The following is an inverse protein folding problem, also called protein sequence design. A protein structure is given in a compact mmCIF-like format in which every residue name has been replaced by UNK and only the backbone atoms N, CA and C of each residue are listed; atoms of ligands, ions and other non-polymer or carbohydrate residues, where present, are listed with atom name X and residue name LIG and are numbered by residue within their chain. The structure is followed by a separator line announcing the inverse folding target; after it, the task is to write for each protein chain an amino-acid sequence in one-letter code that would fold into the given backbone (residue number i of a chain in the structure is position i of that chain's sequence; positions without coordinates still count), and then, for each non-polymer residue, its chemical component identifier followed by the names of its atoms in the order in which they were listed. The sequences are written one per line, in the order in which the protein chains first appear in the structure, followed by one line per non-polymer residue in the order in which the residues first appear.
data_IF_409626614187
#
_entry.id   IF_409626614187
#
_cell.length_a   1.000
_cell.length_b   1.000
_cell.length_c   1.000
_cell.angle_alpha   90.00
_cell.angle_beta   90.00
_cell.angle_gamma   90.00
#
_symmetry.space_group_name_H-M   'P 1'
#
loop_
_entity.id
_entity.type
_entity.pdbx_description
1 polymer ?
#
# COMPACT_ATOMS: atom_id res chain seq x y z
N UNK A 1 -5.18 6.09 23.83
CA UNK A 1 -4.21 6.94 22.62
C UNK A 1 -3.87 5.29 22.14
N UNK A 2 -4.52 4.95 20.81
CA UNK A 2 -3.70 3.74 19.92
C UNK A 2 -2.73 4.07 19.60
N UNK A 3 -1.33 3.00 19.56
CA UNK A 3 -0.11 2.46 19.08
C UNK A 3 -0.06 2.68 17.33
N UNK A 4 -1.03 1.84 17.28
CA UNK A 4 -1.43 0.90 16.28
C UNK A 4 -2.38 1.41 15.32
N UNK A 5 -2.88 1.44 13.86
CA UNK A 5 -4.37 1.95 13.68
C UNK A 5 -4.29 0.50 12.80
N UNK A 6 -5.27 -0.14 12.50
CA UNK A 6 -5.49 -0.81 11.35
C UNK A 6 -6.37 -0.33 11.04
N UNK A 7 -6.10 -0.62 9.32
CA UNK A 7 -7.52 -0.16 8.33
C UNK A 7 -7.13 -1.05 7.44
N UNK A 8 -8.44 -1.83 7.38
CA UNK A 8 -8.98 -2.85 6.14
C UNK A 8 -9.53 -2.23 4.59
N UNK A 9 -8.74 -1.79 3.93
CA UNK A 9 -9.63 -1.73 2.38
C UNK A 9 -10.36 -0.41 2.81
N UNK A 10 -9.66 0.98 3.76
CA UNK A 10 -10.37 1.55 4.06
C UNK A 10 -11.48 2.40 3.11
N UNK A 11 -10.75 2.64 1.78
CA UNK A 11 -11.49 3.29 0.77
C UNK A 11 -11.64 2.75 -0.38
N UNK A 12 -12.26 0.93 0.18
CA UNK A 12 -12.16 0.51 -1.92
C UNK A 12 -13.28 0.75 -2.28
N UNK A 13 -14.36 1.50 -1.55
CA UNK A 13 -15.90 1.56 -2.32
C UNK A 13 -16.12 2.81 -2.80
N UNK A 14 -14.95 3.81 -2.28
CA UNK A 14 -15.36 5.56 -2.83
C UNK A 14 -14.93 5.85 -4.10
N UNK A 15 -15.42 6.76 -4.96
CA UNK A 15 -14.68 7.14 -6.01
C UNK A 15 -13.59 7.71 -5.89
N UNK A 16 -13.05 7.98 -7.27
CA UNK A 16 -11.42 8.77 -6.75
C UNK A 16 -11.25 9.97 -6.49
N UNK A 17 -11.96 11.25 -6.35
CA UNK A 17 -11.66 11.93 -6.14
C UNK A 17 -11.97 11.97 -4.43
N UNK A 18 -13.17 11.75 -4.26
CA UNK A 18 -12.99 10.96 -2.41
C UNK A 18 -11.51 10.51 -2.14
N UNK A 19 -11.16 9.33 -2.72
CA UNK A 19 -10.51 8.74 -2.30
C UNK A 19 -9.00 9.48 -2.64
N UNK A 20 -8.57 10.04 -2.98
CA UNK A 20 -7.84 11.16 -3.29
C UNK A 20 -7.68 12.73 -1.80
N UNK A 21 -8.82 12.73 -1.90
CA UNK A 21 -8.96 13.40 -0.49
C UNK A 21 -8.65 13.10 1.03
N UNK A 22 -8.86 11.70 1.01
CA UNK A 22 -9.14 11.01 2.06
C UNK A 22 -7.54 10.77 2.52
N UNK A 23 -7.34 10.14 1.17
CA UNK A 23 -5.72 9.96 1.34
C UNK A 23 -4.78 10.64 1.62
N UNK A 24 -4.95 12.04 1.61
CA UNK A 24 -4.04 13.48 1.73
C UNK A 24 -4.89 13.55 3.35
N UNK A 25 -6.23 13.82 3.94
CA UNK A 25 -6.42 13.76 5.23
C UNK A 25 -5.50 12.48 6.13
N UNK A 26 -5.39 11.23 5.62
CA UNK A 26 -4.67 10.29 6.57
C UNK A 26 -3.20 10.37 6.35
N UNK A 27 -2.67 11.33 5.55
CA UNK A 27 -1.20 11.86 5.72
C UNK A 27 -1.21 12.38 6.30
N UNK A 28 -1.94 13.65 6.18
CA UNK A 28 -2.07 14.74 7.66
C UNK A 28 -2.27 14.30 9.48
N UNK A 29 -3.11 13.53 9.23
CA UNK A 29 -3.17 12.94 10.81
C UNK A 29 -2.18 12.06 11.04
N UNK A 30 -1.66 11.32 10.05
CA UNK A 30 0.08 11.06 10.58
C UNK A 30 1.19 11.34 10.74
N UNK A 31 0.98 12.74 9.87
CA UNK A 31 2.16 13.51 10.05
C UNK A 31 2.01 14.69 11.41
N UNK A 32 0.68 14.65 11.89
CA UNK A 32 0.55 15.24 13.04
C UNK A 32 0.92 14.39 14.60
N UNK A 33 0.39 13.01 14.21
CA UNK A 33 0.06 11.87 15.46
C UNK A 33 1.16 11.48 15.40
N UNK A 34 1.45 11.06 14.32
CA UNK A 34 2.94 9.56 14.24
C UNK A 34 2.24 8.35 14.45
N UNK A 35 1.19 8.00 14.52
CA UNK A 35 0.79 7.06 14.56
C UNK A 35 1.27 5.83 14.00
N UNK A 36 1.67 4.72 14.10
CA UNK A 36 1.69 3.75 13.36
C UNK A 36 0.76 2.87 12.44
N UNK A 37 0.69 3.41 11.35
CA UNK A 37 -1.25 2.60 10.52
C UNK A 37 -0.24 1.35 9.77
N UNK A 38 -1.23 0.30 10.00
CA UNK A 38 -0.74 -0.76 9.03
C UNK A 38 -2.03 -0.63 8.18
N UNK A 39 -2.03 -0.64 6.91
CA UNK A 39 -3.21 -0.01 5.59
C UNK A 39 -3.22 -1.29 5.23
N UNK A 40 -4.11 -1.81 4.57
CA UNK A 40 -4.80 -3.18 4.25
C UNK A 40 -4.92 -2.64 2.67
N UNK A 41 -4.77 -2.49 1.62
CA UNK A 41 -5.37 -2.76 0.11
C UNK A 41 -4.78 -3.31 -0.84
N UNK A 42 -5.98 -3.34 -2.50
CA UNK A 42 -5.60 -4.28 -3.27
C UNK A 42 -5.20 -2.99 -3.93
N UNK A 43 -5.12 -1.95 -4.23
CA UNK A 43 -4.53 -1.31 -4.80
C UNK A 43 -3.23 -0.82 -4.73
N UNK A 44 -2.00 -0.67 -6.07
CA UNK A 44 -0.83 -0.65 -5.72
C UNK A 44 -0.42 0.89 -5.78
N UNK A 45 -1.59 2.03 -6.47
CA UNK A 45 -1.44 2.90 -6.74
C UNK A 45 -1.42 3.84 -5.12
N UNK A 46 -2.14 2.86 -4.49
CA UNK A 46 -2.93 3.47 -3.06
C UNK A 46 -1.32 3.29 -1.89
N UNK A 47 -1.24 1.94 -2.52
CA UNK A 47 0.34 1.68 -1.53
C UNK A 47 1.65 2.40 -1.32
N UNK A 48 1.76 2.92 -3.11
CA UNK A 48 2.68 4.00 -3.30
C UNK A 48 2.63 5.35 -2.36
N UNK A 49 1.33 5.37 -2.46
CA UNK A 49 0.90 7.06 -2.17
C UNK A 49 1.05 7.19 -0.77
N UNK A 50 0.59 5.94 0.26
CA UNK A 50 0.25 5.82 1.08
C UNK A 50 2.04 5.16 2.30
N UNK A 51 2.08 4.64 1.85
CA UNK A 51 3.25 3.78 2.60
C UNK A 51 4.68 4.29 2.67
N UNK A 52 5.62 4.07 3.98
CA UNK A 52 6.58 3.72 3.99
C UNK A 52 7.10 2.83 3.50
N UNK A 53 6.25 1.64 3.91
CA UNK A 53 7.09 0.28 3.57
C UNK A 53 5.69 -0.66 2.93
N UNK A 54 5.99 -1.18 2.13
CA UNK A 54 5.19 -2.25 1.58
C UNK A 54 5.42 -3.61 1.33
N UNK A 55 4.43 -4.39 1.66
CA UNK A 55 4.48 -5.38 2.21
C UNK A 55 3.42 -6.19 0.98
N UNK A 56 4.06 -7.01 0.33
CA UNK A 56 3.26 -7.65 -0.53
C UNK A 56 3.23 -9.46 -0.11
N UNK A 57 1.68 -9.61 -0.17
CA UNK A 57 1.50 -10.92 0.21
C UNK A 57 0.92 -11.37 -1.07
N UNK A 58 1.49 -12.81 -1.12
CA UNK A 58 0.88 -13.74 -2.25
C UNK A 58 0.37 -15.25 -1.24
N UNK A 59 -0.74 -15.80 -1.94
CA UNK A 59 -0.87 -16.91 -1.59
C UNK A 59 -2.59 -17.30 -0.71
N UNK A 60 -2.55 -18.27 -0.67
CA UNK A 60 -3.82 -18.96 0.45
C UNK A 60 -3.39 -20.00 1.41
N UNK A 61 -2.94 -20.20 2.41
CA UNK A 61 -2.37 -19.09 3.24
C UNK A 61 -1.89 -17.98 3.00
N UNK A 62 -2.26 -16.76 3.12
CA UNK A 62 -1.07 -15.28 2.53
C UNK A 62 0.28 -15.57 3.17
N UNK A 63 1.24 -15.28 2.22
CA UNK A 63 2.98 -15.44 2.69
C UNK A 63 3.61 -14.09 2.30
N UNK A 64 4.26 -13.14 3.00
CA UNK A 64 4.92 -12.13 2.71
C UNK A 64 5.83 -12.96 1.66
N UNK A 65 5.67 -12.49 0.13
CA UNK A 65 6.48 -12.15 -0.85
C UNK A 65 7.84 -11.11 -0.91
N UNK A 66 7.44 -9.99 -0.53
CA UNK A 66 8.68 -9.12 -0.24
C UNK A 66 8.19 -7.64 0.12
N UNK A 67 9.24 -7.29 0.86
CA UNK A 67 8.98 -5.86 2.15
C UNK A 67 9.67 -4.70 1.40
N UNK A 68 9.03 -3.97 0.24
CA UNK A 68 9.58 -2.70 -0.30
C UNK A 68 9.72 -1.49 0.78
N UNK A 69 10.94 -1.34 0.81
CA UNK A 69 10.80 0.30 1.54
C UNK A 69 10.78 1.43 0.05
N UNK A 70 10.13 2.10 0.80
CA UNK A 70 9.44 3.05 -0.12
C UNK A 70 9.98 5.05 0.23
N UNK A 71 11.14 5.51 -0.54
CA UNK A 71 11.78 6.48 -0.02
C UNK A 71 11.41 7.82 -1.07
N UNK A 72 10.31 7.61 -1.59
CA UNK A 72 9.47 8.35 -2.19
C UNK A 72 9.36 9.86 -1.35
N UNK A 73 9.33 11.24 -1.51
CA UNK A 73 9.32 12.29 -1.20
C UNK A 73 7.62 12.40 -1.53
N UNK A 74 7.14 12.86 -0.18
CA UNK A 74 5.76 12.84 -0.14
C UNK A 74 5.86 15.16 -0.69
N UNK A 75 4.68 15.12 -1.77
CA UNK A 75 3.74 13.87 -2.50
C UNK A 75 3.84 13.08 -3.36
N UNK A 76 3.36 11.95 -3.15
CA UNK A 76 3.69 11.28 -4.25
C UNK A 76 2.62 11.06 -5.46
N UNK A 77 3.74 11.02 -6.42
CA UNK A 77 2.33 11.18 -8.26
C UNK A 77 3.07 10.21 -9.02
N UNK A 78 1.99 9.56 -9.55
CA UNK A 78 2.23 8.13 -10.64
C UNK A 78 2.77 9.18 -11.91
N UNK A 79 2.72 10.24 -11.91
CA UNK A 79 3.91 11.01 -13.61
C UNK A 79 5.55 10.99 -12.81
N UNK A 80 5.72 10.18 -11.75
CA UNK A 80 7.27 10.36 -11.59
C UNK A 80 7.60 8.91 -11.60
N UNK A 81 8.86 9.04 -12.42
CA UNK A 81 9.48 8.01 -12.67
C UNK A 81 9.49 6.87 -11.50
N UNK A 82 10.31 7.29 -10.97
CA UNK A 82 10.86 6.73 -9.51
C UNK A 82 9.12 5.52 -8.72
N UNK A 83 7.65 6.52 -9.15
CA UNK A 83 6.77 5.77 -8.77
C UNK A 83 6.27 4.49 -9.51
N UNK A 84 6.59 4.88 -10.61
CA UNK A 84 6.43 3.65 -11.67
C UNK A 84 7.47 2.64 -11.90
N UNK A 85 8.40 2.86 -11.40
CA UNK A 85 9.52 1.63 -11.06
C UNK A 85 8.62 1.04 -9.68
N UNK A 86 8.84 1.68 -8.34
CA UNK A 86 8.08 1.02 -7.64
C UNK A 86 6.93 0.09 -7.70
N UNK A 87 6.00 0.67 -8.58
CA UNK A 87 4.54 0.06 -9.35
C UNK A 87 4.70 -0.90 -9.79
N UNK A 88 5.99 -1.13 -11.16
CA UNK A 88 6.05 -2.33 -11.61
C UNK A 88 6.95 -3.22 -11.24
N UNK A 89 7.50 -3.22 -10.24
CA UNK A 89 8.15 -4.12 -9.14
C UNK A 89 6.92 -4.78 -8.44
N UNK A 90 6.07 -3.78 -7.74
CA UNK A 90 4.60 -4.75 -7.31
C UNK A 90 4.06 -5.56 -8.12
N UNK A 91 3.65 -4.82 -8.94
CA UNK A 91 2.93 -5.45 -10.08
C UNK A 91 3.41 -7.17 -10.81
N UNK A 92 4.76 -6.89 -11.19
CA UNK A 92 5.20 -7.92 -11.72
C UNK A 92 5.31 -9.10 -10.29
N UNK A 93 5.84 -9.00 -8.66
CA UNK A 93 5.62 -9.71 -7.92
C UNK A 93 4.39 -10.84 -7.74
N UNK A 94 3.21 -9.80 -8.08
CA UNK A 94 1.87 -9.82 -7.64
C UNK A 94 1.12 -11.05 -9.07
N UNK A 95 2.82 -11.34 -9.77
CA UNK A 95 2.34 -11.98 -11.21
C UNK A 95 1.19 -11.60 -12.23
N UNK A 96 0.79 -10.35 -12.15
CA UNK A 96 -0.03 -9.98 -13.12
C UNK A 96 0.95 -9.46 -14.65
N UNK A 97 0.84 -10.71 -15.30
CA UNK A 97 1.48 -10.88 -16.82
C UNK A 97 0.61 -10.42 -17.27
N UNK A 98 -0.89 -10.36 -17.84
CA UNK A 98 -1.86 -10.05 -18.61
C UNK A 98 -3.33 -9.69 -18.11
N UNK A 99 -4.41 -9.06 -18.46
CA UNK A 99 -5.23 -8.89 -18.09
C UNK A 99 -6.28 -9.74 -17.62
N UNK A 100 -5.84 -11.33 -17.99
CA UNK A 100 -7.06 -12.03 -17.92
C UNK A 100 -6.36 -12.76 -16.86
N UNK A 101 -4.91 -12.93 -16.85
CA UNK A 101 -4.64 -13.44 -15.45
C UNK A 101 -4.59 -12.78 -13.92
N UNK A 102 -4.85 -11.33 -14.40
CA UNK A 102 -5.27 -10.54 -13.33
C UNK A 102 -6.41 -10.83 -12.52
N UNK A 103 -7.78 -10.90 -13.54
CA UNK A 103 -8.93 -11.07 -12.96
C UNK A 103 -9.10 -12.70 -11.97
N UNK A 104 -8.18 -13.50 -12.15
CA UNK A 104 -8.00 -14.67 -11.86
C UNK A 104 -7.54 -14.87 -10.14
N UNK A 105 -6.33 -13.87 -10.23
CA UNK A 105 -5.92 -13.69 -9.10
C UNK A 105 -6.09 -12.59 -7.81
N UNK A 106 -7.05 -12.14 -8.36
CA UNK A 106 -7.83 -10.38 -7.35
C UNK A 106 -8.02 -10.89 -6.20
N UNK A 107 -8.63 -12.23 -6.20
CA UNK A 107 -8.89 -12.54 -4.53
C UNK A 107 -7.94 -13.22 -3.68
N UNK A 108 -6.94 -13.42 -4.18
CA UNK A 108 -5.26 -13.86 -3.28
C UNK A 108 -4.71 -12.83 -2.56
N UNK A 109 -4.65 -11.92 -3.67
CA UNK A 109 -3.37 -10.90 -3.20
C UNK A 109 -3.44 -9.82 -2.45
N UNK A 110 -3.06 -9.21 -1.96
CA UNK A 110 -3.34 -8.10 -0.89
C UNK A 110 -1.95 -7.18 -0.27
N UNK A 111 -1.86 -6.14 -0.57
CA UNK A 111 -0.99 -5.00 0.21
C UNK A 111 -0.99 -4.67 1.20
N UNK A 112 -0.03 -4.81 2.32
CA UNK A 112 -0.43 -3.90 3.34
C UNK A 112 0.98 -2.79 3.16
N UNK A 113 0.73 -2.03 3.47
CA UNK A 113 1.13 -0.75 3.68
C UNK A 113 1.37 0.43 4.96
N UNK A 114 2.59 0.79 5.50
CA UNK A 114 2.97 0.83 6.90
C UNK A 114 3.41 2.65 6.77
N UNK A 115 2.83 3.36 7.13
CA UNK A 115 2.71 4.95 7.08
C UNK A 115 3.62 5.18 8.18
N UNK A 116 4.61 4.61 8.64
CA UNK A 116 5.87 5.06 9.81
C UNK A 116 6.83 4.02 9.14
N UNK A 117 8.44 4.59 9.29
CA UNK A 117 9.56 4.13 9.05
C UNK A 117 9.67 2.69 10.01
N UNK A 118 8.87 1.34 10.23
CA UNK A 118 8.57 0.66 10.80
C UNK A 118 8.74 -0.28 10.90
N UNK A 119 9.49 -0.46 12.21
CA UNK A 119 9.84 -1.77 13.02
C UNK A 119 9.06 -2.39 13.07
N UNK A 120 7.97 -2.18 12.68
CA UNK A 120 7.10 -3.42 13.39
C UNK A 120 6.83 -4.32 12.12
N UNK A 121 6.59 -4.29 10.80
CA UNK A 121 6.96 -5.18 9.54
C UNK A 121 7.75 -6.06 9.63
N UNK A 122 8.97 -5.83 9.91
CA UNK A 122 10.54 -6.77 10.08
C UNK A 122 9.96 -7.49 11.02
N UNK A 123 9.42 -7.29 12.07
CA UNK A 123 8.93 -8.75 13.41
C UNK A 123 7.66 -9.16 12.54
N UNK A 124 7.23 -9.61 12.07
CA UNK A 124 6.28 -9.87 12.07
C UNK A 124 6.48 -11.34 10.97
#
# INVERSE_FOLDING_TARGET
RPRILLMDEPFGSLDAMTRLTLQEELIRIWEETKVTILFVTHNIEEAIILGDRIVVLDGNPGRIKEIIPNKLARPRSPEVKEFNLIWEQIHSLLGFKNPEQTKAKKNVTKLFTDERKLSLLPHL
#
